data_IF_560080342445
#
_entry.id   IF_560080342445
#
_cell.length_a   1.000
_cell.length_b   1.000
_cell.length_c   1.000
_cell.angle_alpha   90.00
_cell.angle_beta   90.00
_cell.angle_gamma   90.00
#
_symmetry.space_group_name_H-M   'P 1'
#
loop_
_entity.id
_entity.type
_entity.pdbx_description
1 polymer ?
#
# COMPACT_ATOMS: atom_id res chain seq x y z
N UNK A 1 22.85 -1.71 -36.44
CA UNK A 1 22.88 -1.61 -34.33
C UNK A 1 22.89 -2.86 -33.64
N UNK A 2 24.18 -2.56 -32.89
CA UNK A 2 24.54 -3.36 -31.99
C UNK A 2 23.49 -4.64 -31.19
N UNK A 3 23.08 -5.73 -31.34
CA UNK A 3 22.27 -6.21 -30.37
C UNK A 3 23.58 -6.80 -29.02
N UNK A 4 23.17 -6.24 -27.79
CA UNK A 4 23.80 -6.45 -26.70
C UNK A 4 22.74 -7.33 -26.13
N UNK A 5 23.13 -8.77 -25.45
CA UNK A 5 22.70 -9.57 -24.73
C UNK A 5 22.93 -9.01 -23.05
N UNK A 6 21.84 -8.55 -22.45
CA UNK A 6 21.45 -8.50 -21.27
C UNK A 6 20.62 -8.72 -20.50
N UNK A 7 20.61 -8.66 -18.78
CA UNK A 7 20.01 -9.78 -17.96
C UNK A 7 18.58 -8.21 -17.76
N UNK A 8 17.38 -9.18 -17.42
CA UNK A 8 16.30 -8.14 -17.27
C UNK A 8 16.40 -7.96 -15.78
N UNK A 9 16.33 -6.71 -15.24
CA UNK A 9 15.87 -6.11 -13.94
C UNK A 9 14.70 -6.92 -13.25
N UNK A 10 13.94 -7.66 -13.91
CA UNK A 10 12.88 -7.86 -13.03
C UNK A 10 12.95 -9.34 -12.75
N UNK A 11 13.60 -10.27 -14.14
CA UNK A 11 13.11 -11.77 -13.87
C UNK A 11 14.71 -12.59 -14.17
N UNK A 12 15.44 -11.74 -14.14
CA UNK A 12 16.51 -11.97 -14.66
C UNK A 12 17.29 -12.46 -15.84
N UNK A 13 16.24 -12.90 -16.91
CA UNK A 13 16.22 -13.63 -18.05
C UNK A 13 17.32 -12.50 -19.23
N UNK A 14 18.01 -13.66 -19.65
CA UNK A 14 19.10 -12.71 -20.61
C UNK A 14 17.91 -12.20 -21.74
N UNK A 15 18.11 -11.42 -22.73
CA UNK A 15 17.30 -10.56 -23.96
C UNK A 15 18.51 -9.93 -24.51
N UNK A 16 17.64 -9.58 -26.45
CA UNK A 16 18.65 -8.56 -26.67
C UNK A 16 18.01 -7.83 -26.77
N UNK A 17 18.87 -6.96 -26.20
CA UNK A 17 18.30 -5.47 -26.08
C UNK A 17 17.94 -4.52 -27.31
N UNK A 18 16.88 -4.00 -27.58
CA UNK A 18 15.98 -3.20 -28.66
C UNK A 18 17.19 -2.01 -28.76
N UNK A 19 16.87 -1.07 -27.62
CA UNK A 19 17.35 0.14 -27.73
C UNK A 19 18.19 0.74 -26.11
N UNK A 20 19.03 1.00 -26.13
CA UNK A 20 19.96 1.50 -24.83
C UNK A 20 19.42 1.86 -23.60
N UNK A 21 18.22 2.41 -23.61
CA UNK A 21 17.37 2.27 -22.32
C UNK A 21 16.43 1.56 -22.25
N UNK A 22 16.67 0.02 -22.50
CA UNK A 22 16.01 -0.94 -22.28
C UNK A 22 16.30 -1.90 -21.24
N UNK A 23 15.33 -1.64 -19.71
CA UNK A 23 15.57 -2.41 -18.96
C UNK A 23 15.36 -4.21 -18.53
N UNK A 24 14.47 -4.03 -18.97
CA UNK A 24 13.19 -5.26 -19.29
C UNK A 24 13.03 -6.16 -20.45
N UNK A 25 13.00 -7.72 -20.54
CA UNK A 25 12.75 -8.31 -21.15
C UNK A 25 11.51 -7.52 -22.06
N UNK A 26 10.44 -7.71 -21.28
CA UNK A 26 9.11 -7.61 -22.34
C UNK A 26 8.38 -6.38 -21.49
N UNK A 27 7.23 -5.88 -21.48
CA UNK A 27 6.07 -5.30 -21.23
C UNK A 27 5.83 -5.78 -19.78
N UNK A 28 5.30 -6.96 -19.47
CA UNK A 28 5.01 -7.60 -18.65
C UNK A 28 5.87 -7.00 -17.22
N UNK A 29 7.11 -8.35 -17.50
CA UNK A 29 8.03 -7.44 -16.76
C UNK A 29 8.45 -6.45 -16.14
N UNK A 30 8.38 -5.37 -17.34
CA UNK A 30 8.66 -4.00 -16.67
C UNK A 30 7.14 -3.28 -15.89
N UNK A 31 5.68 -3.88 -16.30
CA UNK A 31 4.74 -3.87 -15.18
C UNK A 31 4.78 -4.48 -13.91
N UNK A 32 5.38 -5.67 -13.85
CA UNK A 32 5.31 -6.16 -12.81
C UNK A 32 6.47 -5.73 -11.54
N UNK A 33 7.82 -5.28 -12.20
CA UNK A 33 8.97 -4.48 -11.57
C UNK A 33 8.27 -3.08 -10.73
N UNK A 34 7.55 -2.06 -11.60
CA UNK A 34 6.35 -1.40 -11.05
C UNK A 34 5.18 -1.50 -9.87
N UNK A 35 4.55 -2.62 -10.23
CA UNK A 35 3.66 -3.22 -9.28
C UNK A 35 4.74 -3.24 -7.84
N UNK A 36 5.59 -4.31 -7.79
CA UNK A 36 6.57 -4.70 -6.84
C UNK A 36 6.92 -3.75 -6.12
N UNK A 37 7.59 -2.63 -6.95
CA UNK A 37 7.86 -1.15 -6.25
C UNK A 37 6.99 -0.50 -5.33
N UNK A 38 5.76 -0.70 -6.33
CA UNK A 38 4.75 0.12 -5.13
C UNK A 38 3.99 -0.43 -4.05
N UNK A 39 4.22 -2.03 -4.32
CA UNK A 39 4.03 -2.72 -2.91
C UNK A 39 4.84 -2.89 -1.98
N UNK A 40 6.33 -2.36 -2.40
CA UNK A 40 7.22 -2.12 -1.38
C UNK A 40 6.74 -0.84 -0.23
N UNK A 41 7.01 0.28 -1.52
CA UNK A 41 6.17 1.66 -0.79
C UNK A 41 5.39 1.49 0.13
N UNK A 42 4.46 1.03 -0.03
CA UNK A 42 3.24 0.67 0.33
C UNK A 42 3.31 -0.04 1.59
N UNK A 43 4.18 -0.90 1.88
CA UNK A 43 4.59 -1.81 3.13
C UNK A 43 5.47 -1.12 3.96
N UNK A 44 6.14 -0.14 3.37
CA UNK A 44 7.74 0.78 4.11
C UNK A 44 6.77 2.24 4.86
N UNK A 45 5.36 2.44 3.67
CA UNK A 45 4.82 3.49 4.96
C UNK A 45 3.92 3.11 5.80
N UNK A 46 3.28 1.57 5.56
CA UNK A 46 2.12 1.04 6.79
C UNK A 46 3.39 0.60 7.75
N UNK A 47 4.09 -0.10 7.92
CA UNK A 47 5.27 -0.55 8.76
C UNK A 47 5.76 0.76 9.55
N UNK A 48 6.31 1.84 8.71
CA UNK A 48 6.46 3.12 9.65
C UNK A 48 5.69 3.86 10.23
N UNK A 49 4.23 3.68 9.64
CA UNK A 49 2.88 4.15 10.55
C UNK A 49 2.15 3.43 11.06
N UNK A 50 2.84 1.94 11.47
CA UNK A 50 1.61 0.97 12.33
C UNK A 50 1.39 1.74 13.52
N UNK A 51 2.19 2.40 14.40
CA UNK A 51 1.81 2.59 15.62
C UNK A 51 0.85 3.56 15.58
N UNK A 52 0.99 4.45 14.96
CA UNK A 52 0.20 5.67 14.30
C UNK A 52 -1.31 5.27 13.98
N UNK A 53 -1.41 3.66 13.70
CA UNK A 53 -2.64 3.66 13.04
C UNK A 53 -3.33 2.30 14.06
N UNK A 54 -2.70 2.16 15.26
CA UNK A 54 -2.95 1.15 16.11
C UNK A 54 -3.66 1.89 17.07
N UNK A 55 -3.22 2.87 17.52
CA UNK A 55 -4.06 4.17 18.37
C UNK A 55 -4.95 5.18 18.34
N UNK A 56 -5.43 5.02 17.69
CA UNK A 56 -6.36 6.33 17.01
C UNK A 56 -7.41 6.19 17.39
N UNK A 57 -7.88 6.24 18.86
CA UNK A 57 -9.04 6.93 19.34
C UNK A 57 -10.13 7.61 18.06
N UNK A 58 -10.51 7.46 17.64
CA UNK A 58 -11.58 8.38 16.86
C UNK A 58 -11.11 8.65 15.65
N UNK A 59 -10.09 7.21 15.10
CA UNK A 59 -10.06 6.98 13.12
C UNK A 59 -10.74 6.11 12.63
N UNK A 60 -12.29 6.09 13.66
CA UNK A 60 -13.44 5.55 12.99
C UNK A 60 -14.52 6.56 12.58
N UNK A 61 -15.48 6.15 12.45
CA UNK A 61 -17.18 6.98 12.38
C UNK A 61 -17.22 7.97 13.26
N UNK A 62 -16.37 8.21 14.71
CA UNK A 62 -16.47 9.45 15.48
C UNK A 62 -15.58 10.51 14.93
N UNK A 63 -16.52 11.39 15.00
CA UNK A 63 -15.48 12.53 14.69
C UNK A 63 -14.84 13.26 15.83
N UNK A 64 -14.18 14.21 15.99
CA UNK A 64 -13.96 15.61 17.05
C UNK A 64 -15.48 16.01 17.22
N UNK A 65 -15.94 16.26 16.75
CA UNK A 65 -17.87 16.83 16.91
C UNK A 65 -18.80 16.14 17.32
N UNK A 66 -19.05 16.43 18.00
CA UNK A 66 -20.88 15.43 18.32
C UNK A 66 -21.99 15.39 16.97
N UNK A 67 -22.35 14.46 16.83
CA UNK A 67 -23.20 14.40 15.60
C UNK A 67 -24.63 15.14 16.19
N UNK A 68 -25.13 15.94 15.44
CA UNK A 68 -26.50 16.49 15.39
C UNK A 68 -27.73 15.75 16.10
N UNK A 69 -27.45 14.42 15.36
CA UNK A 69 -28.03 13.19 15.49
C UNK A 69 -27.38 12.45 16.83
N UNK A 70 -28.55 12.21 18.20
CA UNK A 70 -27.78 11.61 19.00
C UNK A 70 -27.77 10.24 19.35
N UNK A 71 -29.19 10.08 18.56
CA UNK A 71 -29.00 8.48 18.21
C UNK A 71 -28.19 7.51 17.27
N UNK A 72 -27.61 8.26 16.33
CA UNK A 72 -26.65 8.01 15.48
C UNK A 72 -25.60 8.02 16.39
N UNK A 73 -24.95 9.24 16.76
CA UNK A 73 -23.49 9.23 17.91
C UNK A 73 -23.93 8.18 18.74
N UNK A 74 -24.95 8.12 19.68
CA UNK A 74 -24.83 7.12 20.76
C UNK A 74 -23.81 5.44 19.99
N UNK A 75 -24.97 5.19 18.97
CA UNK A 75 -24.49 4.06 18.08
C UNK A 75 -22.98 3.78 17.60
N UNK A 76 -22.44 5.29 17.36
CA UNK A 76 -21.14 5.28 16.90
C UNK A 76 -20.31 4.94 18.21
N UNK A 77 -20.50 5.91 18.93
CA UNK A 77 -19.99 5.69 20.49
C UNK A 77 -19.96 4.52 21.25
N UNK A 78 -21.03 3.26 20.81
CA UNK A 78 -20.97 1.76 21.31
C UNK A 78 -20.22 1.46 20.06
N UNK A 79 -19.97 1.30 19.17
CA UNK A 79 -19.22 0.22 17.97
C UNK A 79 -17.92 0.65 18.67
N UNK A 80 -17.20 1.96 18.71
CA UNK A 80 -15.98 2.32 18.93
C UNK A 80 -15.82 1.63 20.69
N UNK A 81 -16.70 1.64 21.44
CA UNK A 81 -16.68 0.81 22.94
C UNK A 81 -16.20 -0.59 22.44
N UNK A 82 -16.86 -1.08 21.80
CA UNK A 82 -16.97 -2.58 21.68
C UNK A 82 -15.45 -3.05 20.64
N UNK A 83 -15.12 -1.89 19.58
CA UNK A 83 -13.34 -2.09 19.22
C UNK A 83 -12.61 -2.20 20.08
N UNK A 84 -12.65 -1.17 21.21
CA UNK A 84 -11.61 -1.21 22.30
C UNK A 84 -11.76 -2.61 23.27
N UNK A 85 -12.96 -2.43 23.73
CA UNK A 85 -12.74 -3.89 24.48
C UNK A 85 -12.61 -5.17 24.38
N UNK A 86 -13.01 -5.24 22.88
CA UNK A 86 -12.95 -6.58 21.96
C UNK A 86 -11.85 -7.21 21.54
N UNK A 87 -11.19 -6.32 20.53
CA UNK A 87 -9.96 -5.53 20.10
C UNK A 87 -8.76 -5.39 21.01
N UNK A 88 -8.34 -6.79 21.30
CA UNK A 88 -6.72 -6.40 22.05
C UNK A 88 -6.68 -7.89 22.97
#
# INVERSE_FOLDING_TARGET
MVKKKVKCKWCGRKYWKKHNRQEYCNKKCREEAKREHSRMRSHKYYTRHKEKNQNNLGSSNLKEHMNTDTHREAVLVHEEKKKILGGG
#
